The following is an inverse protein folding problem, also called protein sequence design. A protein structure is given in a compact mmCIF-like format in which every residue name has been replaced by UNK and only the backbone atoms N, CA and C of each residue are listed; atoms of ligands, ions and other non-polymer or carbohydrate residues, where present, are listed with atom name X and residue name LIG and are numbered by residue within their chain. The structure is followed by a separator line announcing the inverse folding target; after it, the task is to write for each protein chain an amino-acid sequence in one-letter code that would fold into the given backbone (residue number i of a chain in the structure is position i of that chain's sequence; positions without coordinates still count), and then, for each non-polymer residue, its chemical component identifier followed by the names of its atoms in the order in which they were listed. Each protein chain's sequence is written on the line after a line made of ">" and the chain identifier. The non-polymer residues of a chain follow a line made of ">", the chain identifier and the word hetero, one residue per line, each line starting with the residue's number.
data_IF_878783920786
#
_entry.id   IF_878783920786
#
_cell.length_a   1.000
_cell.length_b   1.000
_cell.length_c   1.000
_cell.angle_alpha   90.00
_cell.angle_beta   90.00
_cell.angle_gamma   90.00
#
_symmetry.space_group_name_H-M   'P 1'
#
loop_
_entity.id
_entity.type
_entity.pdbx_description
1 polymer ?
#
# COMPACT_ATOMS: atom_id res chain seq x y z
N UNK A 1 27.14 33.22 -48.02
CA UNK A 1 27.04 32.62 -46.57
C UNK A 1 25.72 32.77 -45.93
N UNK A 2 25.18 34.25 -46.22
CA UNK A 2 23.97 33.96 -45.50
C UNK A 2 22.66 33.11 -45.54
N UNK A 3 22.67 33.11 -46.90
CA UNK A 3 21.42 32.01 -47.39
C UNK A 3 21.68 30.76 -46.69
N UNK A 4 22.99 29.85 -46.54
CA UNK A 4 22.99 28.94 -45.56
C UNK A 4 22.41 28.82 -44.44
N UNK A 5 22.81 29.55 -43.73
CA UNK A 5 22.09 30.18 -42.48
C UNK A 5 20.61 30.09 -42.07
N UNK A 6 20.40 30.70 -42.89
CA UNK A 6 18.99 31.10 -42.96
C UNK A 6 18.12 29.76 -43.40
N UNK A 7 18.23 29.25 -44.31
CA UNK A 7 17.70 27.77 -44.43
C UNK A 7 18.11 26.59 -43.38
N UNK A 8 19.25 26.54 -42.77
CA UNK A 8 19.69 25.87 -41.63
C UNK A 8 18.34 26.07 -40.47
N UNK A 9 18.32 27.74 -40.25
CA UNK A 9 17.36 28.24 -39.19
C UNK A 9 16.07 27.70 -39.23
N UNK A 10 15.93 27.71 -40.45
CA UNK A 10 14.25 27.45 -41.25
C UNK A 10 14.13 25.67 -40.71
N UNK A 11 14.70 24.84 -40.92
CA UNK A 11 15.08 23.47 -40.95
C UNK A 11 14.81 23.10 -39.36
N UNK A 12 15.27 24.47 -38.51
CA UNK A 12 15.47 23.87 -37.22
C UNK A 12 14.04 24.04 -36.53
N UNK A 13 13.71 25.17 -37.04
CA UNK A 13 12.26 25.98 -36.55
C UNK A 13 11.10 25.13 -36.85
N UNK A 14 11.34 24.84 -38.44
CA UNK A 14 10.32 23.71 -39.08
C UNK A 14 10.17 22.24 -38.17
N UNK A 15 11.82 21.70 -38.21
CA UNK A 15 11.68 20.23 -36.89
C UNK A 15 10.93 20.71 -35.77
N UNK A 16 11.35 21.52 -35.23
CA UNK A 16 10.78 22.05 -33.97
C UNK A 16 9.41 22.78 -33.99
N UNK A 17 8.66 22.89 -34.93
CA UNK A 17 7.15 22.92 -34.78
C UNK A 17 6.81 21.85 -34.77
N UNK A 18 7.35 20.80 -36.16
CA UNK A 18 6.74 19.73 -36.32
C UNK A 18 6.32 18.86 -34.95
N UNK A 19 7.59 18.81 -33.84
CA UNK A 19 7.52 18.08 -32.80
C UNK A 19 7.09 18.90 -31.77
N UNK A 20 6.72 19.67 -31.59
CA UNK A 20 6.07 20.66 -30.95
C UNK A 20 4.28 20.81 -31.17
N UNK A 21 3.47 20.05 -32.59
CA UNK A 21 2.51 19.74 -32.71
C UNK A 21 2.42 18.45 -32.79
N UNK A 22 3.42 17.73 -32.73
CA UNK A 22 3.37 16.40 -33.10
C UNK A 22 1.89 15.57 -32.08
N UNK A 23 1.02 14.49 -32.50
CA UNK A 23 -0.10 14.26 -31.65
C UNK A 23 0.49 13.85 -30.64
N UNK A 24 0.08 13.76 -29.60
CA UNK A 24 0.42 12.35 -28.28
C UNK A 24 -0.36 11.03 -29.09
N UNK A 25 0.89 10.30 -28.71
CA UNK A 25 0.71 8.84 -29.01
C UNK A 25 -0.96 8.20 -28.06
N UNK A 26 -1.56 7.35 -28.97
CA UNK A 26 -2.99 6.56 -28.02
C UNK A 26 -2.69 6.32 -26.92
N UNK A 27 -1.26 5.61 -26.52
CA UNK A 27 -1.03 4.94 -25.28
C UNK A 27 -1.29 6.01 -24.00
N UNK A 28 -0.16 7.36 -24.24
CA UNK A 28 -0.58 8.60 -23.48
C UNK A 28 -1.90 8.73 -23.33
N UNK A 29 -2.85 9.07 -24.04
CA UNK A 29 -4.22 10.20 -24.27
C UNK A 29 -4.98 8.98 -23.01
N UNK A 30 -4.63 7.74 -24.14
CA UNK A 30 -6.04 6.70 -22.89
C UNK A 30 -4.94 6.61 -21.50
N UNK A 31 -3.76 6.44 -21.19
CA UNK A 31 -3.11 6.74 -19.53
C UNK A 31 -4.09 7.56 -18.79
N UNK A 32 -3.78 8.78 -19.65
CA UNK A 32 -4.45 9.97 -19.30
C UNK A 32 -5.86 10.14 -18.71
N UNK A 33 -6.61 9.53 -19.52
CA UNK A 33 -8.08 9.34 -19.11
C UNK A 33 -8.40 8.16 -18.05
N UNK A 34 -7.29 7.31 -18.10
CA UNK A 34 -7.78 6.76 -16.78
C UNK A 34 -7.42 7.11 -15.54
N UNK A 35 -6.49 8.09 -15.86
CA UNK A 35 -6.18 8.20 -14.17
C UNK A 35 -6.35 10.01 -13.81
N UNK A 36 -7.12 10.75 -14.98
CA UNK A 36 -8.12 11.47 -14.55
C UNK A 36 -9.51 11.29 -14.73
N UNK A 37 -10.09 10.25 -14.56
CA UNK A 37 -11.00 9.87 -14.26
C UNK A 37 -11.70 9.74 -13.23
N UNK A 38 -12.88 9.98 -12.53
CA UNK A 38 -13.51 10.10 -11.61
C UNK A 38 -13.59 8.95 -10.94
N UNK A 39 -13.01 8.30 -9.29
CA UNK A 39 -13.18 7.39 -8.82
C UNK A 39 -14.45 7.21 -8.18
N UNK A 40 -15.60 6.52 -8.12
CA UNK A 40 -16.28 6.38 -6.83
C UNK A 40 -15.88 5.84 -5.73
N UNK A 41 -16.04 6.80 -4.49
CA UNK A 41 -15.59 6.37 -3.59
C UNK A 41 -17.03 6.22 -2.83
N UNK A 42 -17.14 5.01 -2.39
CA UNK A 42 -18.19 4.75 -1.07
C UNK A 42 -18.04 4.80 0.17
N UNK A 43 -18.49 4.56 0.65
CA UNK A 43 -18.54 5.00 2.48
C UNK A 43 -17.93 6.24 2.90
N UNK A 44 -17.61 6.31 4.51
CA UNK A 44 -17.02 7.56 5.13
C UNK A 44 -15.58 7.54 4.67
N UNK A 45 -15.09 9.06 4.44
CA UNK A 45 -13.60 9.00 4.26
C UNK A 45 -12.84 8.84 5.77
N UNK A 46 -12.13 7.74 5.64
CA UNK A 46 -11.45 7.44 6.94
C UNK A 46 -10.08 8.25 7.45
N UNK A 47 -9.88 9.15 6.24
CA UNK A 47 -8.27 10.27 6.11
C UNK A 47 -8.43 10.76 7.69
N UNK A 48 -9.57 11.42 8.26
CA UNK A 48 -9.33 12.35 9.76
C UNK A 48 -9.00 10.90 10.74
N UNK A 49 -9.25 9.39 10.66
CA UNK A 49 -8.78 8.50 11.97
C UNK A 49 -7.52 7.96 11.65
N UNK A 50 -6.92 8.30 10.30
CA UNK A 50 -5.53 7.84 10.22
C UNK A 50 -4.51 8.85 10.35
N UNK A 51 -4.94 10.28 10.14
CA UNK A 51 -4.11 11.47 10.61
C UNK A 51 -4.03 12.07 12.17
N UNK A 52 -5.07 11.13 13.00
CA UNK A 52 -5.27 11.85 14.00
C UNK A 52 -5.00 10.37 15.07
N UNK A 53 -4.85 9.27 14.08
CA UNK A 53 -4.26 8.00 15.06
C UNK A 53 -3.83 7.79 16.22
N UNK A 54 -3.21 8.51 16.61
CA UNK A 54 -2.05 8.53 17.88
C UNK A 54 -2.58 9.18 18.69
N UNK A 55 -3.39 9.94 18.32
CA UNK A 55 -3.82 11.12 19.87
C UNK A 55 -4.92 10.47 20.49
N UNK A 56 -4.97 10.29 21.61
CA UNK A 56 -6.26 10.14 22.53
C UNK A 56 -7.08 11.18 22.93
N UNK A 57 -8.30 11.11 23.47
CA UNK A 57 -9.54 11.95 23.58
C UNK A 57 -10.33 12.39 22.86
N UNK A 58 -9.78 12.24 21.62
CA UNK A 58 -10.58 12.78 19.92
C UNK A 58 -11.65 12.08 19.77
N UNK A 59 -12.88 12.31 19.74
CA UNK A 59 -13.86 11.68 19.30
C UNK A 59 -13.81 12.12 17.87
N UNK A 60 -14.67 11.26 16.61
CA UNK A 60 -15.08 11.53 15.38
C UNK A 60 -14.90 12.51 15.29
N UNK A 61 -15.86 13.44 15.75
CA UNK A 61 -16.40 15.26 15.33
C UNK A 61 -14.81 15.42 15.66
N UNK A 62 -13.86 15.90 16.60
CA UNK A 62 -12.93 16.49 17.08
C UNK A 62 -11.57 15.63 16.17
N UNK A 63 -11.77 14.94 15.70
CA UNK A 63 -11.00 14.27 14.08
C UNK A 63 -11.34 15.14 13.11
N UNK A 64 -12.50 15.35 12.61
CA UNK A 64 -12.37 15.91 11.64
C UNK A 64 -12.18 17.49 11.78
N UNK A 65 -12.51 17.89 12.88
CA UNK A 65 -12.20 19.52 13.11
C UNK A 65 -10.78 19.76 13.45
N UNK A 66 -10.05 18.86 14.13
CA UNK A 66 -8.56 18.72 13.62
C UNK A 66 -8.09 19.04 12.06
N UNK A 67 -8.92 17.55 10.97
CA UNK A 67 -8.31 17.44 9.96
C UNK A 67 -8.39 18.79 9.23
N UNK A 68 -9.54 19.59 9.37
CA UNK A 68 -10.15 20.67 8.83
C UNK A 68 -9.18 21.82 9.03
N UNK A 69 -9.04 21.94 10.49
CA UNK A 69 -8.03 23.06 10.63
C UNK A 69 -6.22 22.89 9.58
N UNK A 70 -5.88 21.42 10.23
CA UNK A 70 -4.95 21.44 9.32
C UNK A 70 -4.82 21.42 7.80
N UNK A 71 -5.35 21.26 6.77
CA UNK A 71 -5.52 21.23 5.57
C UNK A 71 -5.75 22.83 5.86
N UNK A 72 -6.38 24.06 6.39
CA UNK A 72 -6.38 25.15 6.24
C UNK A 72 -4.84 25.79 6.80
N UNK A 73 -4.25 25.39 7.44
CA UNK A 73 -2.64 25.98 7.93
C UNK A 73 -2.17 25.26 6.97
N UNK A 74 -2.35 24.33 6.30
CA UNK A 74 -1.42 23.81 4.43
C UNK A 74 -1.35 24.94 4.00
N UNK A 75 -3.02 25.13 3.36
CA UNK A 75 -3.80 25.94 2.56
C UNK A 75 -2.77 27.26 2.37
N UNK A 76 -3.12 28.10 3.95
CA UNK A 76 -2.59 29.08 3.88
C UNK A 76 -1.37 29.42 4.36
N UNK A 77 -0.58 28.70 4.77
CA UNK A 77 0.78 28.38 5.23
C UNK A 77 1.63 28.96 4.21
N UNK A 78 2.88 29.52 4.92
CA UNK A 78 4.20 30.01 3.83
C UNK A 78 5.00 29.30 3.13
N UNK A 79 4.43 29.16 1.36
CA UNK A 79 5.21 28.57 0.32
C UNK A 79 6.89 27.58 0.89
N UNK A 80 7.40 26.10 0.64
CA UNK A 80 8.26 26.12 1.39
C UNK A 80 7.95 25.69 2.70
N UNK A 81 7.54 26.02 3.48
CA UNK A 81 7.51 25.87 4.77
C UNK A 81 6.01 25.95 5.36
N UNK A 82 5.11 25.01 5.13
CA UNK A 82 4.10 24.53 5.18
C UNK A 82 3.86 23.58 6.08
N UNK A 83 3.22 23.93 7.26
CA UNK A 83 3.15 22.79 8.53
C UNK A 83 2.81 21.60 7.82
N UNK A 84 3.02 20.65 8.30
CA UNK A 84 3.05 19.03 7.79
C UNK A 84 3.05 18.36 8.85
N UNK A 85 3.13 18.66 10.29
CA UNK A 85 2.50 18.46 11.63
C UNK A 85 1.35 18.22 11.70
N UNK A 86 0.29 17.19 12.43
CA UNK A 86 -0.91 17.53 12.91
C UNK A 86 -0.91 18.58 14.23
N UNK A 87 -2.09 19.61 14.08
CA UNK A 87 -1.98 20.58 14.89
C UNK A 87 -2.41 19.97 16.60
N UNK A 88 -2.85 18.82 16.44
CA UNK A 88 -3.00 17.96 17.72
C UNK A 88 -1.34 17.88 18.48
N UNK A 89 -0.64 17.56 18.09
CA UNK A 89 1.06 17.80 18.49
C UNK A 89 1.04 18.58 19.41
N UNK A 90 1.47 18.26 20.68
CA UNK A 90 1.33 19.37 22.27
C UNK A 90 -0.07 19.72 22.61
N UNK A 91 -0.92 19.04 21.99
CA UNK A 91 -2.72 19.73 22.18
C UNK A 91 -3.21 18.35 22.99
N UNK A 92 -3.22 17.37 22.38
CA UNK A 92 -3.72 16.05 22.82
C UNK A 92 -2.84 15.02 23.21
N UNK A 93 -2.66 14.28 24.16
CA UNK A 93 -1.92 13.47 24.83
C UNK A 93 -1.67 12.32 23.50
N UNK A 94 -0.74 11.63 22.64
CA UNK A 94 -0.02 11.20 22.06
C UNK A 94 0.11 9.64 22.66
N UNK A 95 -0.03 8.62 21.99
CA UNK A 95 0.16 7.28 22.73
C UNK A 95 1.41 7.06 22.35
N UNK A 96 2.69 7.12 23.26
CA UNK A 96 4.01 6.47 23.27
C UNK A 96 4.16 5.08 22.14
N UNK A 97 5.52 5.05 21.52
CA UNK A 97 5.20 4.02 20.81
C UNK A 97 6.59 3.38 20.94
N UNK A 98 6.90 2.61 22.81
CA UNK A 98 8.43 2.32 22.63
C UNK A 98 8.94 1.50 21.34
N UNK A 99 9.90 1.33 21.20
CA UNK A 99 11.13 0.76 19.99
C UNK A 99 10.91 -1.11 20.40
N UNK A 100 11.00 -1.32 21.94
CA UNK A 100 10.94 -2.54 22.47
C UNK A 100 9.69 -3.86 22.32
N UNK A 101 9.07 -3.03 21.75
CA UNK A 101 7.97 -4.01 21.58
C UNK A 101 7.12 -4.61 20.08
N UNK A 102 8.28 -4.23 18.97
CA UNK A 102 8.80 -4.86 18.24
C UNK A 102 8.11 -5.88 17.73
N UNK A 103 7.16 -6.70 17.00
CA UNK A 103 7.91 -7.98 16.28
C UNK A 103 8.90 -7.56 15.00
N UNK A 104 9.12 -9.24 14.41
CA UNK A 104 10.05 -9.38 13.49
C UNK A 104 9.50 -8.74 12.08
N UNK A 105 10.27 -8.23 11.17
CA UNK A 105 9.54 -7.81 9.56
C UNK A 105 8.18 -8.20 9.23
N UNK A 106 7.46 -7.74 9.35
CA UNK A 106 5.88 -8.53 8.51
C UNK A 106 5.37 -9.52 9.59
N UNK A 107 5.69 -9.49 10.93
CA UNK A 107 5.08 -10.45 11.88
C UNK A 107 6.14 -11.65 11.98
N UNK A 108 7.20 -11.95 11.18
CA UNK A 108 8.51 -13.17 11.61
C UNK A 108 8.52 -12.82 12.78
N UNK A 109 8.58 -14.36 13.47
CA UNK A 109 8.87 -14.67 14.69
C UNK A 109 7.78 -13.64 15.97
N UNK A 110 6.86 -13.25 15.60
CA UNK A 110 6.22 -12.52 16.62
C UNK A 110 5.75 -12.97 17.98
N UNK A 111 4.86 -14.66 17.77
CA UNK A 111 4.43 -15.20 18.82
C UNK A 111 5.98 -15.85 20.14
N UNK A 112 6.92 -16.03 18.90
CA UNK A 112 8.31 -16.42 19.85
C UNK A 112 8.40 -15.49 20.28
N UNK A 113 9.37 -13.84 20.17
CA UNK A 113 9.20 -12.89 20.61
C UNK A 113 8.95 -12.64 21.85
N UNK A 114 7.57 -12.85 22.38
CA UNK A 114 6.78 -11.98 22.81
C UNK A 114 6.63 -13.45 23.78
N UNK A 115 6.83 -14.19 23.59
CA UNK A 115 6.60 -15.67 23.90
C UNK A 115 7.83 -15.87 25.56
N UNK A 116 9.26 -14.99 24.75
CA UNK A 116 10.64 -15.21 25.19
C UNK A 116 10.53 -13.98 26.18
N UNK A 117 9.44 -12.86 25.95
CA UNK A 117 9.77 -12.09 27.24
C UNK A 117 8.33 -11.60 27.26
N UNK A 118 7.31 -11.91 28.15
CA UNK A 118 5.91 -11.36 28.03
C UNK A 118 5.60 -10.31 28.74
N UNK A 119 6.33 -9.90 29.69
CA UNK A 119 6.39 -8.93 30.68
C UNK A 119 6.72 -7.48 30.33
N UNK A 120 7.83 -7.55 28.88
CA UNK A 120 8.34 -6.23 28.26
C UNK A 120 7.25 -5.87 27.57
N UNK A 121 6.42 -7.07 26.82
CA UNK A 121 5.52 -6.65 26.13
C UNK A 121 4.33 -6.21 26.89
N UNK A 122 4.37 -6.66 27.78
CA UNK A 122 2.98 -5.61 28.79
C UNK A 122 2.98 -4.72 29.06
N UNK A 123 4.37 -4.24 29.74
CA UNK A 123 4.67 -2.65 29.85
C UNK A 123 4.74 -2.23 28.42
N UNK A 124 5.11 -2.31 27.17
CA UNK A 124 5.28 -1.74 26.50
C UNK A 124 3.70 -1.19 25.56
N UNK A 125 2.40 -1.98 25.88
CA UNK A 125 1.66 -1.74 25.58
C UNK A 125 0.18 -1.94 26.93
N UNK A 126 0.99 -1.24 27.64
CA UNK A 126 0.34 -0.40 28.43
C UNK A 126 -0.69 1.27 28.64
N UNK A 127 -1.80 1.28 28.91
CA UNK A 127 -2.86 2.50 28.39
C UNK A 127 -2.84 2.02 26.89
N UNK A 128 -1.92 1.51 26.14
CA UNK A 128 -3.17 1.29 24.37
C UNK A 128 -4.07 1.04 23.72
N UNK A 129 -5.26 0.40 24.80
CA UNK A 129 -6.72 -0.49 24.86
C UNK A 129 -6.92 0.74 23.95
N UNK A 130 -7.51 2.09 24.21
CA UNK A 130 -7.83 2.69 23.02
C UNK A 130 -7.31 2.93 21.59
N UNK A 131 -5.59 2.99 21.54
CA UNK A 131 -5.31 2.88 21.19
C UNK A 131 -5.55 1.73 19.52
N UNK A 132 -5.42 0.63 20.53
CA UNK A 132 -6.07 -0.64 19.78
C UNK A 132 -7.34 -0.82 19.55
N UNK A 133 -8.17 -0.05 19.66
CA UNK A 133 -9.72 -0.13 19.22
C UNK A 133 -10.27 1.08 18.17
N UNK A 134 -8.97 2.33 18.18
CA UNK A 134 -8.66 2.95 17.32
C UNK A 134 -8.11 2.09 15.41
N UNK A 135 -7.09 1.82 15.75
CA UNK A 135 -6.33 0.62 14.97
C UNK A 135 -8.01 -0.13 13.98
N UNK A 136 -8.26 -1.34 15.02
CA UNK A 136 -9.48 -2.11 14.72
C UNK A 136 -11.02 -1.03 13.91
N UNK A 137 -10.79 0.28 14.20
CA UNK A 137 -12.28 0.97 14.07
C UNK A 137 -11.99 1.55 12.65
N UNK A 138 -10.59 1.42 11.78
CA UNK A 138 -10.50 1.41 10.66
C UNK A 138 -10.81 1.19 9.54
N UNK A 139 -11.44 -0.48 9.71
CA UNK A 139 -12.13 -1.33 8.93
C UNK A 139 -13.86 -0.59 8.17
N UNK A 140 -13.85 0.35 9.59
CA UNK A 140 -15.19 0.35 9.32
C UNK A 140 -15.42 1.97 8.38
N UNK A 141 -14.45 2.20 7.82
CA UNK A 141 -14.39 3.35 7.19
C UNK A 141 -14.33 3.07 4.93
N UNK A 142 -15.06 3.62 4.36
CA UNK A 142 -15.00 3.46 3.22
C UNK A 142 -14.12 3.68 2.74
N UNK A 143 -13.17 4.63 1.82
CA UNK A 143 -11.64 5.01 2.11
C UNK A 143 -10.62 5.85 2.43
N UNK A 144 -10.14 6.06 2.13
CA UNK A 144 -8.83 7.13 2.61
C UNK A 144 -7.88 8.19 2.05
N UNK A 145 -9.20 9.29 1.77
CA UNK A 145 -8.45 10.29 0.37
C UNK A 145 -8.05 10.93 1.28
N UNK A 146 -6.52 11.98 1.10
CA UNK A 146 -6.02 13.05 0.96
C UNK A 146 -6.91 14.34 1.08
N UNK A 147 -7.38 15.21 1.88
CA UNK A 147 -7.64 16.83 1.75
C UNK A 147 -6.59 17.51 1.39
N UNK A 148 -5.50 17.43 1.59
CA UNK A 148 -4.54 18.26 1.62
C UNK A 148 -3.89 17.81 -0.38
N UNK A 149 -4.12 18.86 -0.79
CA UNK A 149 -3.93 19.68 -1.87
C UNK A 149 -2.46 19.86 -2.41
N UNK A 150 -1.58 19.49 -3.29
CA UNK A 150 -0.25 19.84 -3.59
C UNK A 150 0.21 21.36 -4.23
N UNK A 151 1.15 21.89 -3.84
CA UNK A 151 1.55 23.19 -4.00
C UNK A 151 2.57 22.98 -5.23
N UNK A 152 2.59 23.79 -5.41
CA UNK A 152 3.99 23.78 -6.75
C UNK A 152 5.61 23.95 -6.16
N UNK A 153 5.13 24.65 -5.21
CA UNK A 153 6.67 24.67 -3.83
C UNK A 153 6.33 23.82 -2.79
N UNK A 154 5.14 23.05 -2.69
CA UNK A 154 5.33 22.17 -1.76
C UNK A 154 4.52 20.74 -2.36
N UNK A 155 5.20 20.00 -2.99
CA UNK A 155 4.45 19.07 -3.84
C UNK A 155 4.18 17.81 -2.97
N UNK A 156 4.88 17.06 -2.19
CA UNK A 156 4.81 16.21 -0.79
C UNK A 156 3.55 17.01 -0.13
N UNK A 157 2.79 16.32 -0.19
CA UNK A 157 1.32 17.14 0.56
C UNK A 157 1.65 16.12 2.33
N UNK A 158 0.80 16.35 3.26
CA UNK A 158 1.35 15.90 4.82
C UNK A 158 0.68 14.49 4.76
N UNK A 159 1.39 13.65 5.22
CA UNK A 159 1.11 12.13 4.86
C UNK A 159 0.84 11.94 6.79
N UNK A 160 -0.27 10.83 7.08
CA UNK A 160 -0.63 10.24 8.15
C UNK A 160 0.81 9.25 9.40
N UNK A 161 0.66 9.37 10.09
CA UNK A 161 2.07 8.86 11.10
C UNK A 161 1.26 7.27 10.81
N UNK A 162 1.79 6.96 10.05
CA UNK A 162 1.08 4.87 10.12
C UNK A 162 2.18 3.96 11.20
N UNK A 163 3.14 4.32 11.86
CA UNK A 163 3.52 3.45 12.76
C UNK A 163 2.47 3.07 13.77
N UNK A 164 1.36 3.73 14.30
CA UNK A 164 0.30 3.32 15.46
C UNK A 164 -0.27 1.71 14.37
N UNK A 165 -0.20 1.64 13.45
CA UNK A 165 -0.90 0.98 12.44
C UNK A 165 -0.55 -0.84 12.78
N UNK A 166 0.56 -1.07 13.51
CA UNK A 166 1.27 -2.27 13.14
C UNK A 166 1.78 -2.23 14.45
N UNK A 167 0.88 -1.72 15.94
CA UNK A 167 1.19 -1.97 17.22
C UNK A 167 0.33 -2.70 17.61
N UNK A 168 -0.90 -3.00 17.61
CA UNK A 168 -1.91 -4.04 18.11
C UNK A 168 -1.30 -6.34 17.76
N UNK A 169 -0.60 -5.59 16.70
CA UNK A 169 0.07 -7.11 16.42
C UNK A 169 0.93 -7.88 17.64
N UNK A 170 1.63 -7.13 18.53
CA UNK A 170 2.35 -7.77 19.55
C UNK A 170 1.74 -7.72 20.88
N UNK A 171 0.46 -6.90 21.04
CA UNK A 171 -0.49 -7.33 21.78
C UNK A 171 -1.06 -8.35 21.67
N UNK A 172 -1.94 -8.78 21.04
CA UNK A 172 -2.49 -9.73 20.33
C UNK A 172 -1.80 -10.89 20.55
N UNK A 173 -0.39 -11.30 19.97
CA UNK A 173 0.38 -12.56 20.56
C UNK A 173 0.43 -12.15 21.83
N UNK A 174 0.25 -11.18 22.72
CA UNK A 174 0.51 -11.73 24.11
C UNK A 174 -0.28 -11.67 25.01
N UNK A 175 -1.72 -11.96 24.34
CA UNK A 175 -2.98 -12.21 24.55
C UNK A 175 -3.22 -13.46 24.61
N UNK A 176 -2.48 -14.07 23.46
CA UNK A 176 -2.05 -15.40 23.57
C UNK A 176 -1.14 -16.61 23.89
N UNK A 177 -0.11 -15.63 24.51
CA UNK A 177 0.41 -16.33 25.52
C UNK A 177 0.35 -16.02 27.51
N UNK A 178 -0.59 -15.11 27.20
CA UNK A 178 -1.75 -15.07 28.03
C UNK A 178 -2.70 -16.08 29.04
N UNK A 179 -3.17 -16.80 27.71
CA UNK A 179 -3.64 -17.63 27.61
C UNK A 179 -5.68 -17.51 27.35
N UNK A 180 -5.64 -16.05 26.46
CA UNK A 180 -6.77 -15.59 25.84
C UNK A 180 -6.23 -15.18 24.11
N UNK A 181 -6.65 -16.61 23.75
CA UNK A 181 -6.67 -16.79 22.13
C UNK A 181 -7.44 -16.55 21.49
N UNK A 182 -9.22 -16.36 22.29
CA UNK A 182 -10.21 -15.72 21.75
C UNK A 182 -10.08 -14.35 21.30
N UNK A 183 -9.56 -13.45 22.27
CA UNK A 183 -8.74 -12.36 22.08
C UNK A 183 -8.07 -11.72 20.74
N UNK A 184 -6.93 -12.82 21.32
CA UNK A 184 -5.89 -12.99 19.98
C UNK A 184 -6.63 -12.77 18.89
N UNK A 185 -7.30 -13.39 18.47
CA UNK A 185 -7.84 -14.26 17.16
C UNK A 185 -8.69 -13.00 16.43
N UNK A 186 -9.81 -11.96 17.67
CA UNK A 186 -10.63 -11.35 17.47
C UNK A 186 -10.10 -10.24 16.62
N UNK A 187 -8.86 -9.52 17.42
CA UNK A 187 -8.13 -8.75 17.44
C UNK A 187 -7.53 -8.54 16.29
N UNK A 188 -6.40 -10.02 15.66
CA UNK A 188 -5.76 -9.85 14.67
C UNK A 188 -6.38 -10.04 13.54
N UNK A 189 -7.61 -10.56 13.26
CA UNK A 189 -8.92 -10.71 12.27
C UNK A 189 -9.34 -9.44 11.88
N UNK A 190 -9.50 -8.45 13.38
CA UNK A 190 -9.96 -7.07 12.84
C UNK A 190 -9.04 -6.61 12.10
N UNK A 191 -7.84 -6.20 12.64
CA UNK A 191 -7.05 -5.43 12.16
C UNK A 191 -6.59 -5.67 10.82
N UNK A 192 -6.82 -7.29 10.38
CA UNK A 192 -6.64 -7.65 8.58
C UNK A 192 -7.95 -7.27 8.12
N UNK A 193 -9.03 -6.66 8.47
CA UNK A 193 -10.01 -5.92 7.91
C UNK A 193 -9.62 -4.55 7.66
N UNK A 194 -8.78 -4.25 8.95
CA UNK A 194 -8.96 -2.76 9.00
C UNK A 194 -7.48 -2.80 7.11
N UNK A 195 -6.38 -3.33 7.19
CA UNK A 195 -5.20 -3.78 6.43
C UNK A 195 -5.65 -3.91 4.93
N UNK A 196 -6.95 -4.53 4.44
CA UNK A 196 -7.45 -4.62 3.55
C UNK A 196 -8.13 -3.57 3.12
N UNK A 197 -9.12 -3.00 3.78
CA UNK A 197 -9.53 -1.73 3.33
C UNK A 197 -8.74 -0.78 2.75
N UNK A 198 -7.67 -0.28 3.96
CA UNK A 198 -6.27 0.81 3.69
C UNK A 198 -5.77 -0.12 2.10
N UNK A 199 -5.48 -1.10 1.95
CA UNK A 199 -5.21 -1.50 0.83
C UNK A 199 -5.87 -1.02 -0.43
N UNK A 200 -6.74 -1.00 -0.48
CA UNK A 200 -7.70 -0.93 -1.73
C UNK A 200 -8.08 0.47 -1.89
N UNK A 201 -8.18 0.75 -1.00
CA UNK A 201 -9.07 2.46 -0.93
C UNK A 201 -8.13 3.83 -0.56
N UNK A 202 -6.60 3.48 -0.21
CA UNK A 202 -5.98 4.16 -0.17
C UNK A 202 -5.70 5.40 -1.26
N UNK A 203 -5.80 6.43 -1.12
CA UNK A 203 -5.56 7.83 -2.24
C UNK A 203 -3.83 7.89 -2.64
N UNK A 204 -2.72 7.42 -1.59
CA UNK A 204 -1.67 7.55 -1.84
C UNK A 204 -0.69 5.70 -1.80
N UNK A 205 0.10 5.46 -2.42
CA UNK A 205 1.04 4.16 -2.42
C UNK A 205 1.08 3.87 -1.16
N UNK A 206 1.86 4.83 0.04
CA UNK A 206 1.99 4.71 1.26
C UNK A 206 0.99 3.73 2.19
N UNK A 207 -0.01 4.63 2.08
CA UNK A 207 -1.54 3.92 2.35
C UNK A 207 -1.90 2.55 2.06
N UNK A 208 -1.57 2.05 0.98
CA UNK A 208 -2.01 0.83 0.66
C UNK A 208 -0.44 -0.06 0.53
N UNK A 209 0.31 0.46 0.93
CA UNK A 209 1.69 -0.61 1.59
C UNK A 209 1.45 -0.66 3.04
N UNK A 210 1.06 0.51 3.44
CA UNK A 210 1.29 0.15 5.36
C UNK A 210 -0.61 -0.66 5.11
N UNK A 211 -1.26 -0.78 4.52
CA UNK A 211 -2.52 -1.80 4.91
C UNK A 211 -1.94 -3.16 3.97
N UNK A 212 -1.07 -3.26 3.32
CA UNK A 212 -0.79 -4.56 2.90
C UNK A 212 0.21 -5.39 3.92
N UNK A 213 0.74 -4.35 4.32
CA UNK A 213 1.48 -4.75 5.82
C UNK A 213 0.61 -5.01 6.58
N UNK A 214 -0.06 -4.69 7.01
CA UNK A 214 -1.13 -4.74 8.04
C UNK A 214 -1.67 -6.52 8.00
N UNK A 215 -2.27 -6.29 6.93
CA UNK A 215 -2.92 -7.50 6.49
C UNK A 215 -1.70 -8.92 6.77
N UNK A 216 -0.31 -8.62 6.10
CA UNK A 216 0.47 -9.81 6.05
C UNK A 216 1.00 -10.02 7.21
N UNK A 217 1.01 -9.17 8.02
CA UNK A 217 1.75 -8.96 9.69
C UNK A 217 0.48 -10.14 10.70
N UNK A 218 -0.75 -9.88 10.78
CA UNK A 218 -1.69 -10.21 11.45
C UNK A 218 -2.31 -11.51 10.80
N UNK A 219 -2.19 -12.00 9.59
CA UNK A 219 -2.71 -13.00 8.71
C UNK A 219 -1.09 -14.02 9.39
N UNK A 220 0.15 -13.45 9.17
CA UNK A 220 1.51 -14.72 10.20
C UNK A 220 0.88 -15.18 11.47
N UNK A 221 0.96 -13.84 12.53
CA UNK A 221 0.63 -13.97 13.46
C UNK A 221 -0.32 -15.02 14.32
N UNK A 222 -1.64 -14.81 12.85
CA UNK A 222 -3.00 -15.33 12.96
C UNK A 222 -2.40 -17.80 12.51
N UNK A 223 -1.73 -17.49 11.71
CA UNK A 223 -1.20 -18.45 11.32
C UNK A 223 -0.47 -19.65 12.27
N UNK A 224 0.46 -18.33 13.25
CA UNK A 224 1.23 -18.77 14.09
C UNK A 224 0.44 -19.30 15.48
N UNK A 225 -0.63 -18.82 15.64
CA UNK A 225 -1.62 -19.01 17.14
C UNK A 225 -2.39 -20.19 16.71
N UNK A 226 -2.91 -20.28 15.27
CA UNK A 226 -3.77 -21.53 14.98
C UNK A 226 -2.92 -23.12 15.20
N UNK A 227 -1.90 -22.68 14.87
CA UNK A 227 -1.03 -24.40 14.75
C UNK A 227 -1.29 -24.78 16.25
N UNK A 228 -1.20 -23.98 17.48
CA UNK A 228 -0.74 -23.57 18.59
C UNK A 228 -2.23 -24.41 19.68
N UNK A 229 -3.19 -24.18 18.48
CA UNK A 229 -4.95 -24.69 18.95
C UNK A 229 -5.37 -26.11 18.36
N UNK A 230 -6.28 -26.08 18.84
CA UNK A 230 -7.06 -27.69 18.58
C UNK A 230 -7.18 -27.34 17.28
N UNK A 231 -7.24 -28.36 15.69
CA UNK A 231 -7.55 -27.93 14.57
C UNK A 231 -9.15 -27.47 14.42
N UNK A 232 -9.77 -28.17 14.97
CA UNK A 232 -11.24 -27.86 15.21
C UNK A 232 -11.54 -26.38 15.57
N UNK A 233 -10.94 -25.74 16.05
CA UNK A 233 -11.18 -24.39 17.28
C UNK A 233 -11.80 -23.44 16.87
N UNK A 234 -12.97 -23.32 17.35
CA UNK A 234 -14.10 -22.04 16.76
C UNK A 234 -13.07 -20.97 16.74
N UNK A 235 -13.11 -20.19 15.44
CA UNK A 235 -12.90 -18.86 15.19
C UNK A 235 -14.22 -17.53 15.67
N UNK A 236 -13.54 -16.71 15.84
CA UNK A 236 -14.18 -15.29 15.95
C UNK A 236 -15.34 -14.72 14.89
N UNK A 237 -16.11 -14.29 14.83
CA UNK A 237 -16.59 -14.15 13.93
C UNK A 237 -16.44 -13.16 12.64
N UNK A 238 -15.32 -12.29 13.46
CA UNK A 238 -14.51 -11.51 12.32
C UNK A 238 -13.46 -11.90 11.59
N UNK A 239 -13.11 -13.48 12.16
CA UNK A 239 -12.36 -14.17 11.27
C UNK A 239 -12.69 -14.15 10.07
N UNK A 240 -13.97 -14.86 10.26
CA UNK A 240 -14.99 -15.56 8.76
C UNK A 240 -15.09 -14.32 7.93
N UNK A 241 -15.05 -12.91 7.88
CA UNK A 241 -14.39 -11.85 6.94
C UNK A 241 -13.36 -12.03 6.64
N UNK A 242 -12.40 -12.22 7.52
CA UNK A 242 -11.08 -11.33 7.84
C UNK A 242 -10.20 -12.52 6.28
N UNK A 243 -10.70 -14.16 6.66
CA UNK A 243 -9.68 -15.20 5.98
C UNK A 243 -10.31 -15.00 4.78
N UNK A 244 -11.35 -14.48 4.05
CA UNK A 244 -12.20 -14.53 2.92
C UNK A 244 -10.70 -13.95 1.45
N UNK A 245 -10.60 -14.90 0.42
CA UNK A 245 -9.85 -14.42 -0.49
C UNK A 245 -10.32 -13.12 -0.72
N UNK A 246 -8.91 -12.32 -0.92
CA UNK A 246 -9.08 -10.36 -1.15
C UNK A 246 -9.61 -10.75 -2.56
N UNK A 247 -10.55 -9.35 -2.68
CA UNK A 247 -11.04 -9.31 -4.00
C UNK A 247 -10.32 -8.25 -5.05
N UNK A 248 -10.50 -8.49 -6.03
CA UNK A 248 -9.32 -7.36 -6.98
C UNK A 248 -9.85 -5.95 -6.62
N UNK A 249 -10.56 -5.77 -6.39
CA UNK A 249 -10.75 -4.29 -5.78
C UNK A 249 -9.91 -3.75 -4.71
N UNK A 250 -9.83 -4.69 -3.73
CA UNK A 250 -8.90 -4.51 -2.22
C UNK A 250 -7.81 -4.55 -2.89
N UNK A 251 -7.00 -5.97 -3.70
CA UNK A 251 -6.05 -5.39 -4.43
C UNK A 251 -5.15 -4.38 -4.93
N UNK A 252 -6.53 -3.87 -5.48
CA UNK A 252 -6.21 -2.27 -6.48
C UNK A 252 -5.17 -1.28 -5.97
N UNK A 253 -4.73 -1.32 -6.92
CA UNK A 253 -3.71 -0.11 -6.84
C UNK A 253 -3.83 1.59 -7.74
N UNK A 254 -5.32 1.30 -8.31
CA UNK A 254 -5.68 2.21 -9.41
C UNK A 254 -5.87 3.92 -8.19
N UNK A 255 -6.00 3.86 -7.22
CA UNK A 255 -6.76 5.33 -6.38
C UNK A 255 -5.47 5.22 -6.40
N UNK A 256 -4.76 4.75 -5.46
CA UNK A 256 -2.91 5.00 -4.96
C UNK A 256 -2.22 5.82 -6.10
N UNK A 257 -2.31 5.04 -7.53
CA UNK A 257 -1.46 5.31 -8.81
C UNK A 257 -2.12 6.58 -9.28
N UNK A 258 -3.64 6.88 -8.99
CA UNK A 258 -3.99 8.40 -9.19
C UNK A 258 -3.06 9.65 -8.73
N UNK A 259 -3.07 9.47 -6.93
CA UNK A 259 -2.65 10.26 -6.15
C UNK A 259 -1.09 10.67 -6.40
N UNK A 260 -0.45 9.08 -6.53
CA UNK A 260 1.28 9.24 -7.19
C UNK A 260 1.10 10.07 -8.25
N UNK A 261 0.27 10.01 -9.22
CA UNK A 261 0.59 10.78 -10.70
C UNK A 261 0.03 11.76 -10.85
N UNK A 262 -0.72 12.67 -9.57
CA UNK A 262 -0.85 13.85 -9.15
C UNK A 262 0.48 14.25 -8.55
N UNK A 263 0.83 13.59 -7.37
CA UNK A 263 2.45 14.02 -6.72
C UNK A 263 3.18 14.66 -8.04
N UNK A 264 3.21 13.57 -8.68
CA UNK A 264 4.52 13.30 -10.05
C UNK A 264 4.11 14.55 -10.94
N UNK A 265 2.85 14.69 -11.18
CA UNK A 265 2.65 16.20 -11.69
C UNK A 265 2.83 17.19 -10.76
N UNK A 266 2.75 17.60 -9.92
CA UNK A 266 3.23 18.42 -9.07
C UNK A 266 5.09 19.07 -8.69
N UNK A 267 5.26 17.99 -8.88
CA UNK A 267 6.80 17.59 -8.75
C UNK A 267 7.51 17.96 -10.03
N UNK A 268 6.79 17.84 -10.86
CA UNK A 268 7.27 18.42 -12.80
C UNK A 268 7.20 19.94 -12.69
N UNK A 269 6.22 20.86 -11.79
CA UNK A 269 5.81 21.74 -11.85
C UNK A 269 6.82 22.86 -11.52
N UNK A 270 6.89 21.67 -10.01
CA UNK A 270 8.57 22.25 -9.26
C UNK A 270 9.38 22.37 -9.60
N UNK A 271 10.05 21.07 -10.92
CA UNK A 271 11.41 21.12 -11.42
C UNK A 271 11.52 22.23 -12.90
N UNK A 272 10.03 22.80 -12.95
CA UNK A 272 9.98 23.78 -14.35
C UNK A 272 10.67 24.73 -14.21
N UNK A 273 10.81 25.43 -12.69
CA UNK A 273 11.48 26.63 -12.69
C UNK A 273 10.43 27.61 -12.90
N UNK A 274 11.58 28.88 -13.51
CA UNK A 274 10.59 29.75 -14.47
C UNK A 274 9.63 29.55 -15.64
N UNK A 275 8.56 29.35 -15.41
CA UNK A 275 7.58 28.47 -16.74
C UNK A 275 7.73 29.53 -18.13
N UNK A 276 8.20 30.91 -18.00
CA UNK A 276 8.42 31.64 -19.42
C UNK A 276 10.30 31.32 -19.32
N UNK A 277 11.06 31.11 -19.09
CA UNK A 277 12.42 30.67 -19.44
C UNK A 277 12.63 29.45 -20.15
N UNK A 278 11.52 28.42 -19.68
CA UNK A 278 11.79 27.18 -20.09
C UNK A 278 10.67 26.47 -21.36
N UNK A 279 9.91 27.25 -21.91
CA UNK A 279 8.91 26.95 -22.48
C UNK A 279 9.40 26.49 -24.29
N UNK A 280 11.02 26.91 -24.20
CA UNK A 280 11.27 25.99 -25.58
C UNK A 280 11.64 24.97 -25.28
N UNK A 281 12.07 24.36 -24.50
CA UNK A 281 12.43 23.18 -24.34
C UNK A 281 11.85 21.89 -22.98
N UNK A 282 10.91 22.93 -22.51
CA UNK A 282 9.40 22.09 -21.57
C UNK A 282 8.30 22.70 -21.64
N UNK A 283 7.40 21.28 -21.98
CA UNK A 283 6.31 21.31 -22.51
C UNK A 283 5.67 20.60 -21.18
N UNK A 284 5.38 20.96 -19.94
CA UNK A 284 4.97 20.54 -19.01
C UNK A 284 3.41 19.56 -19.13
N UNK A 285 2.58 20.04 -19.97
CA UNK A 285 1.40 18.56 -20.03
C UNK A 285 1.92 17.64 -21.07
N UNK A 286 3.03 17.66 -21.46
CA UNK A 286 3.33 16.74 -22.61
C UNK A 286 4.07 15.84 -22.20
N UNK A 287 5.13 16.62 -20.89
CA UNK A 287 5.67 15.95 -19.92
C UNK A 287 4.73 14.78 -19.12
N UNK A 288 3.99 15.13 -18.96
CA UNK A 288 2.70 14.37 -17.82
C UNK A 288 2.18 13.49 -18.42
N UNK A 289 1.67 13.95 -19.67
CA UNK A 289 1.15 12.79 -20.92
C UNK A 289 2.29 11.41 -21.01
N UNK A 290 3.53 12.03 -21.25
CA UNK A 290 4.53 10.78 -21.19
C UNK A 290 4.82 10.01 -19.56
N UNK A 291 4.31 10.70 -18.78
CA UNK A 291 4.50 9.93 -17.39
C UNK A 291 3.60 8.91 -17.20
N UNK A 292 2.46 9.63 -17.88
CA UNK A 292 1.40 8.90 -17.64
C UNK A 292 1.38 7.01 -17.53
N UNK A 293 1.54 6.61 -18.36
CA UNK A 293 1.67 5.40 -18.79
C UNK A 293 2.01 4.30 -17.36
N UNK A 294 3.33 5.25 -16.94
CA UNK A 294 3.88 4.34 -15.79
C UNK A 294 3.20 4.51 -14.66
N UNK A 295 2.00 5.08 -14.51
CA UNK A 295 0.86 4.95 -13.06
C UNK A 295 -0.47 4.06 -13.75
N UNK A 296 -0.64 4.40 -14.91
CA UNK A 296 -2.09 4.32 -15.34
C UNK A 296 -2.47 2.84 -15.76
N UNK A 297 -1.21 1.91 -15.31
CA UNK A 297 -1.57 0.25 -15.43
C UNK A 297 -2.44 -0.19 -14.55
N UNK A 298 -2.08 0.28 -13.46
CA UNK A 298 -3.06 0.10 -12.07
C UNK A 298 -4.12 -0.30 -12.20
N UNK A 299 -5.02 1.26 -13.11
CA UNK A 299 -6.15 1.60 -13.72
C UNK A 299 -6.96 0.96 -14.71
N UNK A 300 -6.03 0.14 -15.85
CA UNK A 300 -6.34 -0.78 -16.74
C UNK A 300 -7.36 -1.84 -16.65
N UNK A 301 -8.44 -1.70 -17.35
CA UNK A 301 -9.20 -3.45 -17.28
C UNK A 301 -8.24 -4.19 -16.72
N UNK A 302 -7.45 -4.78 -17.18
CA UNK A 302 -6.47 -5.82 -17.40
C UNK A 302 -6.38 -5.87 -15.84
N UNK A 303 -5.98 -4.84 -14.99
CA UNK A 303 -5.94 -4.86 -13.64
C UNK A 303 -6.52 -5.87 -12.74
N UNK A 304 -7.72 -5.83 -13.01
CA UNK A 304 -8.67 -6.68 -12.37
C UNK A 304 -8.59 -8.07 -12.44
N UNK A 305 -8.11 -8.66 -13.22
CA UNK A 305 -8.00 -10.12 -14.13
C UNK A 305 -6.69 -10.06 -13.60
N UNK A 306 -5.66 -9.74 -13.35
CA UNK A 306 -4.40 -9.93 -13.35
C UNK A 306 -4.43 -10.21 -11.66
N UNK A 307 -5.17 -9.23 -11.14
CA UNK A 307 -5.39 -9.56 -9.14
C UNK A 307 -5.97 -10.32 -9.51
N UNK A 308 -7.06 -10.88 -10.00
CA UNK A 308 -7.92 -12.36 -9.84
C UNK A 308 -7.01 -13.62 -9.46
N UNK A 309 -6.22 -13.62 -11.27
CA UNK A 309 -5.49 -14.90 -11.54
C UNK A 309 -3.91 -14.42 -10.36
N UNK A 310 -3.97 -13.15 -9.83
CA UNK A 310 -2.78 -13.32 -8.98
C UNK A 310 -1.84 -13.74 -9.68
N UNK A 311 -1.83 -12.72 -10.97
CA UNK A 311 -0.60 -13.29 -12.40
C UNK A 311 0.70 -12.23 -12.01
N UNK A 312 1.62 -12.26 -12.55
CA UNK A 312 2.65 -10.85 -12.21
C UNK A 312 1.96 -9.83 -13.17
N UNK A 313 1.98 -8.89 -12.24
CA UNK A 313 1.49 -7.69 -12.81
C UNK A 313 2.40 -7.19 -14.20
N UNK A 314 1.95 -6.51 -15.23
CA UNK A 314 3.16 -5.81 -16.14
C UNK A 314 2.95 -4.60 -15.81
N UNK A 315 4.26 -4.14 -15.69
CA UNK A 315 4.74 -2.99 -15.51
C UNK A 315 5.13 -2.20 -16.81
N UNK A 316 4.66 -1.14 -17.59
CA UNK A 316 4.72 -0.48 -18.60
C UNK A 316 6.54 -0.48 -18.82
N UNK A 317 7.26 -0.72 -19.86
CA UNK A 317 8.81 0.22 -20.08
C UNK A 317 8.55 1.91 -20.29
N UNK A 318 9.69 2.66 -20.25
CA UNK A 318 9.50 3.86 -20.75
C UNK A 318 8.99 3.94 -22.23
N UNK A 319 8.85 5.39 -22.20
CA UNK A 319 8.24 5.29 -23.60
C UNK A 319 9.30 5.65 -24.97
N UNK A 320 9.22 5.43 -25.73
CA UNK A 320 10.10 5.07 -26.72
C UNK A 320 10.41 6.17 -27.99
N UNK A 321 8.82 7.33 -27.81
CA UNK A 321 8.79 8.29 -28.65
C UNK A 321 9.82 9.24 -28.63
N UNK A 322 10.64 9.44 -29.54
CA UNK A 322 12.06 10.06 -29.66
C UNK A 322 11.86 11.89 -30.18
N UNK A 323 10.81 12.09 -31.40
CA UNK A 323 10.30 12.52 -31.92
C UNK A 323 9.77 13.97 -31.38
N UNK A 324 9.26 13.66 -30.64
CA UNK A 324 8.09 14.27 -29.60
C UNK A 324 9.52 15.36 -28.69
N UNK A 325 10.86 14.78 -28.53
CA UNK A 325 11.60 15.03 -27.50
C UNK A 325 12.26 16.43 -28.44
N UNK A 326 11.63 16.77 -29.05
CA UNK A 326 13.34 17.84 -30.19
C UNK A 326 12.57 18.89 -29.71
N UNK A 327 11.26 19.31 -29.49
CA UNK A 327 10.28 20.54 -28.74
C UNK A 327 10.10 20.30 -27.20
N UNK A 328 10.86 18.93 -26.55
CA UNK A 328 10.16 18.83 -24.99
C UNK A 328 11.96 17.78 -24.72
N UNK A 329 12.89 18.55 -24.94
CA UNK A 329 14.18 17.78 -24.64
C UNK A 329 14.14 17.77 -22.82
N UNK A 330 14.22 18.72 -22.19
CA UNK A 330 13.88 18.66 -20.93
C UNK A 330 13.11 17.68 -20.08
N UNK A 331 11.79 18.03 -20.66
CA UNK A 331 10.59 17.20 -20.66
C UNK A 331 10.85 15.52 -20.40
N UNK A 332 11.33 15.31 -21.61
CA UNK A 332 12.00 13.68 -21.76
C UNK A 332 12.86 13.54 -20.68
N UNK A 333 13.99 13.96 -20.72
CA UNK A 333 14.74 13.82 -19.46
C UNK A 333 14.43 13.47 -18.22
N UNK A 334 13.10 14.61 -17.16
CA UNK A 334 12.42 14.40 -16.29
C UNK A 334 11.66 12.94 -16.64
N UNK A 335 11.09 12.97 -17.75
CA UNK A 335 9.82 11.53 -17.45
C UNK A 335 10.88 10.78 -17.59
N UNK A 336 12.26 10.34 -18.05
CA UNK A 336 13.03 9.25 -18.27
C UNK A 336 13.64 9.19 -16.81
N UNK A 337 13.68 10.02 -15.61
CA UNK A 337 14.16 10.07 -14.65
C UNK A 337 13.57 8.14 -13.95
N UNK A 338 14.69 7.77 -13.60
CA UNK A 338 14.30 6.37 -13.23
C UNK A 338 13.13 6.60 -11.72
N UNK A 339 11.97 6.18 -11.76
CA UNK A 339 11.05 5.71 -10.65
C UNK A 339 11.57 4.94 -9.95
N UNK A 340 10.80 4.34 -8.47
CA UNK A 340 11.35 3.15 -7.87
C UNK A 340 10.43 2.39 -8.53
N UNK A 341 10.50 0.53 -8.79
CA UNK A 341 10.31 -0.32 -9.35
C UNK A 341 9.40 -0.75 -8.68
N UNK A 342 8.17 -0.45 -9.79
CA UNK A 342 6.81 -0.49 -9.15
C UNK A 342 6.54 -2.07 -9.07
N UNK A 343 7.28 -2.85 -9.77
CA UNK A 343 6.90 -4.63 -9.56
C UNK A 343 6.93 -4.79 -8.03
N UNK A 344 7.74 -3.54 -7.65
CA UNK A 344 7.97 -4.19 -5.91
C UNK A 344 6.13 -3.54 -5.21
N UNK A 345 5.73 -2.54 -5.51
CA UNK A 345 4.55 -2.23 -4.92
C UNK A 345 3.83 -2.86 -5.36
N UNK A 346 3.22 -3.04 -7.17
CA UNK A 346 2.71 -4.04 -7.65
C UNK A 346 2.66 -5.20 -6.65
N UNK A 347 3.49 -6.31 -6.49
CA UNK A 347 3.68 -7.25 -5.86
C UNK A 347 3.15 -7.21 -4.56
N UNK A 348 2.96 -6.26 -4.07
CA UNK A 348 2.41 -6.03 -2.27
C UNK A 348 1.18 -6.54 -1.74
N UNK A 349 0.17 -6.01 -2.53
CA UNK A 349 -1.01 -6.43 -2.41
C UNK A 349 -1.24 -7.58 -2.66
N UNK A 350 -0.20 -7.95 -4.11
CA UNK A 350 -0.59 -9.43 -4.01
C UNK A 350 -0.29 -10.52 -3.37
N UNK A 351 0.63 -10.72 -2.50
CA UNK A 351 1.55 -11.05 -1.54
C UNK A 351 0.66 -10.63 -0.11
N UNK A 352 -0.37 -9.76 0.26
CA UNK A 352 -1.12 -9.92 1.50
C UNK A 352 -1.85 -10.69 1.11
N UNK A 353 -2.83 -10.54 -0.06
CA UNK A 353 -4.02 -11.89 -0.51
C UNK A 353 -3.23 -13.20 -0.72
N UNK A 354 -2.10 -13.58 -1.11
CA UNK A 354 -1.72 -14.86 -1.03
C UNK A 354 -1.32 -14.99 0.42
N UNK A 355 -1.33 -14.50 0.87
CA UNK A 355 -0.76 -14.91 2.74
C UNK A 355 -1.92 -14.99 3.26
N UNK A 356 -3.31 -14.50 3.23
CA UNK A 356 -4.36 -15.05 3.70
C UNK A 356 -4.94 -15.95 3.21
N UNK A 357 -4.51 -16.72 1.59
CA UNK A 357 -5.26 -17.60 1.15
C UNK A 357 -4.21 -18.68 2.03
N UNK A 358 -2.98 -18.41 2.21
CA UNK A 358 -2.06 -19.35 2.82
C UNK A 358 -2.40 -20.03 4.07
N UNK A 359 -2.83 -18.64 4.55
CA UNK A 359 -3.52 -19.24 6.21
C UNK A 359 -4.98 -19.59 6.09
N UNK A 360 -5.51 -19.62 5.22
CA UNK A 360 -7.12 -20.49 5.11
C UNK A 360 -6.67 -21.78 4.51
N UNK A 361 -5.89 -22.22 4.13
CA UNK A 361 -5.39 -23.35 3.25
C UNK A 361 -4.62 -24.02 4.42
N UNK A 362 -3.69 -23.67 5.19
CA UNK A 362 -3.09 -24.03 6.44
C UNK A 362 -4.50 -24.95 7.72
N UNK A 363 -5.60 -23.69 7.61
CA UNK A 363 -6.31 -24.05 8.92
C UNK A 363 -7.48 -25.12 8.00
N UNK A 364 -7.51 -25.38 6.70
CA UNK A 364 -8.56 -26.38 6.08
C UNK A 364 -7.27 -27.88 6.13
N UNK A 365 -6.38 -27.58 5.73
CA UNK A 365 -5.42 -29.23 5.85
C UNK A 365 -5.64 -29.43 7.49
N UNK A 366 -5.22 -28.85 8.18
CA UNK A 366 -5.10 -29.23 9.85
C UNK A 366 -6.18 -29.44 10.10
N UNK A 367 -7.78 -29.35 9.21
CA UNK A 367 -9.04 -30.20 9.68
C UNK A 367 -8.94 -31.48 8.42
N UNK A 368 -8.13 -31.91 8.09
CA UNK A 368 -7.97 -32.49 7.08
C UNK A 368 -7.43 -34.08 7.68
N UNK A 369 -8.69 -35.43 7.25
CA UNK A 369 -7.61 -36.05 7.78
C UNK A 369 -6.52 -36.95 7.30
N UNK A 370 -5.71 -37.37 7.98
CA UNK A 370 -4.54 -38.26 7.25
C UNK A 370 -3.16 -37.23 6.65
N UNK A 371 -2.76 -37.53 5.84
CA UNK A 371 -1.31 -36.37 5.73
C UNK A 371 -1.15 -35.23 4.94
N UNK A 372 -0.95 -34.34 5.17
CA UNK A 372 -1.39 -33.29 4.65
C UNK A 372 -0.50 -32.96 3.25
N UNK A 373 0.26 -33.95 2.89
CA UNK A 373 0.87 -33.99 1.68
C UNK A 373 -0.87 -33.79 0.31
N UNK A 374 -1.15 -35.33 1.03
CA UNK A 374 -2.07 -36.26 0.58
C UNK A 374 -3.34 -34.39 0.42
N UNK A 375 -3.81 -34.66 1.44
CA UNK A 375 -5.01 -33.20 1.90
C UNK A 375 -4.28 -32.25 0.52
N UNK A 376 -3.21 -31.83 0.00
CA UNK A 376 -3.18 -30.96 -0.70
C UNK A 376 -2.99 -30.64 -1.74
N UNK A 377 -3.26 -31.84 -2.51
CA UNK A 377 -3.90 -32.33 -3.68
C UNK A 377 -5.44 -32.36 -3.78
N UNK A 378 -5.80 -32.31 -2.68
CA UNK A 378 -7.56 -31.70 -2.61
C UNK A 378 -7.94 -30.34 -2.31
N UNK A 379 -6.50 -29.38 -2.42
CA UNK A 379 -7.18 -28.08 -1.98
C UNK A 379 -8.47 -27.21 -2.11
N UNK A 380 -9.05 -26.82 -1.86
CA UNK A 380 -10.46 -25.96 -2.71
C UNK A 380 -9.42 -24.81 -3.70
N UNK A 381 -10.00 -24.55 -5.05
CA UNK A 381 -9.83 -23.58 -5.97
C UNK A 381 -9.87 -22.45 -5.27
N UNK A 382 -10.50 -22.02 -4.35
CA UNK A 382 -10.94 -20.67 -3.64
C UNK A 382 -9.73 -20.19 -2.41
N UNK A 383 -9.03 -21.74 -2.54
CA UNK A 383 -7.53 -21.51 -1.58
C UNK A 383 -6.34 -21.61 -2.02
N UNK A 384 -6.47 -21.58 -3.00
CA UNK A 384 -5.03 -21.76 -4.40
C UNK A 384 -5.20 -21.08 -5.19
N UNK A 385 -4.05 -19.85 -5.95
CA UNK A 385 -4.22 -19.17 -7.17
C UNK A 385 -3.39 -19.83 -7.76
N UNK A 386 -4.19 -19.43 -9.37
CA UNK A 386 -3.94 -20.33 -10.62
C UNK A 386 -2.21 -20.45 -11.01
N UNK A 387 -1.49 -19.28 -10.51
CA UNK A 387 -0.10 -18.95 -10.83
C UNK A 387 0.83 -19.24 -9.54
N UNK A 388 -0.05 -19.32 -8.47
CA UNK A 388 0.87 -19.44 -7.16
C UNK A 388 0.19 -20.36 -6.15
N UNK A 389 0.46 -21.99 -7.11
CA UNK A 389 -0.01 -22.96 -6.15
C UNK A 389 0.79 -23.22 -4.42
N UNK A 390 0.10 -23.15 -3.43
CA UNK A 390 0.76 -23.45 -2.16
C UNK A 390 1.59 -25.09 -2.27
N UNK A 391 3.16 -25.12 -0.97
CA UNK A 391 3.37 -26.18 -1.61
C UNK A 391 3.99 -26.51 0.15
N UNK A 392 4.35 -27.60 0.34
CA UNK A 392 5.06 -28.17 1.77
C UNK A 392 6.38 -27.82 1.38
N UNK A 393 7.61 -27.32 2.85
CA UNK A 393 8.37 -27.27 2.67
C UNK A 393 8.90 -28.74 2.29
N UNK A 394 10.02 -28.58 2.65
CA UNK A 394 10.79 -30.09 2.30
C UNK A 394 10.96 -31.01 3.53
N UNK A 395 11.08 -29.92 4.83
CA UNK A 395 11.13 -30.75 5.99
C UNK A 395 9.59 -31.07 6.49
N UNK A 396 8.31 -30.64 5.61
CA UNK A 396 6.99 -30.20 5.94
C UNK A 396 6.54 -29.69 7.12
N UNK A 397 7.11 -28.58 7.35
CA UNK A 397 6.81 -27.88 8.78
C UNK A 397 6.17 -26.77 8.37
N UNK A 398 6.13 -26.36 6.92
CA UNK A 398 5.85 -25.26 6.58
C UNK A 398 5.05 -25.04 5.08
N UNK A 399 3.73 -24.49 5.36
CA UNK A 399 3.36 -24.10 3.81
C UNK A 399 3.43 -22.76 3.01
N UNK A 400 4.12 -23.04 1.95
CA UNK A 400 4.40 -21.75 1.48
C UNK A 400 4.30 -21.11 0.18
N UNK A 401 4.30 -20.30 -0.40
CA UNK A 401 3.89 -20.09 -1.76
C UNK A 401 5.25 -18.77 -2.05
N UNK A 402 5.70 -18.79 -3.19
CA UNK A 402 6.41 -17.54 -3.77
C UNK A 402 6.16 -16.43 -3.69
N UNK A 403 6.53 -15.25 -3.25
CA UNK A 403 6.33 -13.58 -3.24
C UNK A 403 6.82 -13.22 -4.41
N UNK A 404 5.63 -12.55 -4.95
CA UNK A 404 6.06 -11.29 -6.03
C UNK A 404 7.17 -10.47 -5.90
N UNK A 405 7.17 -9.73 -4.70
CA UNK A 405 8.41 -9.27 -4.22
C UNK A 405 9.16 -10.01 -3.62
N UNK A 406 10.49 -9.98 -4.42
CA UNK A 406 11.63 -10.58 -4.65
C UNK A 406 13.06 -9.75 -3.40
N UNK A 407 12.71 -8.71 -3.45
CA UNK A 407 13.81 -8.29 -3.15
C UNK A 407 13.72 -7.47 -1.22
N UNK A 408 12.66 -7.95 -0.77
CA UNK A 408 12.40 -8.16 0.87
C UNK A 408 14.00 -8.95 1.45
N UNK A 409 14.02 -8.44 2.42
CA UNK A 409 14.91 -9.36 3.54
C UNK A 409 14.45 -10.31 3.92
N UNK A 410 12.83 -10.69 4.02
CA UNK A 410 12.09 -11.64 4.58
C UNK A 410 12.09 -13.05 3.76
N UNK A 411 13.07 -12.96 2.47
CA UNK A 411 12.91 -14.15 1.48
C UNK A 411 12.20 -14.44 0.60
N UNK A 412 12.17 -15.26 -0.61
CA UNK A 412 11.67 -15.59 -1.55
C UNK A 412 9.89 -16.06 -1.35
N UNK A 413 9.76 -16.40 -0.01
CA UNK A 413 8.78 -17.17 0.14
C UNK A 413 7.64 -16.53 0.83
N UNK A 414 6.90 -16.47 1.07
CA UNK A 414 5.84 -16.81 2.08
C UNK A 414 5.34 -17.83 2.85
N UNK A 415 5.61 -17.91 4.14
CA UNK A 415 5.50 -19.48 4.93
C UNK A 415 4.80 -19.17 5.89
N UNK A 416 3.86 -20.06 6.24
CA UNK A 416 3.04 -20.51 7.86
C UNK A 416 3.30 -21.71 7.93
N UNK A 417 3.50 -22.08 9.45
CA UNK A 417 3.63 -23.12 10.19
C UNK A 417 2.45 -24.22 10.05
N UNK A 418 2.77 -25.48 10.00
CA UNK A 418 2.07 -26.66 9.88
C UNK A 418 1.51 -27.49 11.02
N UNK A 419 2.56 -26.60 12.22
CA UNK A 419 2.71 -27.25 13.49
C UNK A 419 3.47 -26.47 14.66
N UNK A 420 2.98 -26.55 15.99
CA UNK A 420 3.82 -26.27 16.99
C UNK A 420 4.98 -26.39 17.26
N UNK A 421 5.63 -25.10 17.08
CA UNK A 421 7.03 -24.70 17.67
C UNK A 421 7.22 -25.96 18.44
N UNK A 422 8.45 -26.76 18.35
CA UNK A 422 8.99 -28.41 19.10
C UNK A 422 9.40 -27.28 20.73
N UNK A 423 8.68 -27.13 21.86
CA UNK A 423 9.10 -26.33 23.12
C UNK A 423 9.95 -27.06 24.06
#
# INVERSE_FOLDING_TARGET
>A
MGISILSLVLAVVGLWAASRFWPLPAQQREAMRLLQAPVPTNGGNGFSALWTLRYDGLDANAREAVLAQDVERWRTGTPGQRPVDSSSEGRYPATPLPALARCGRRGMGCLAAVRADPERFAAAHAGHDALHQRVAAIAGHGHFVSPFMPFDTDPMVPLPVFHPMLDPVSAHALAHVRGDSGAALAGACADILSGRRMTGQGDTLITSMIGAAVVETNARLLADILVELPADATLPAACEAALTPMTSGEQSLCMAMRGEFALAGAGLRLASGDPKGNRLLLDVPRTQARMAPRYAWACAASAELVAARDAPTPIPGPAQDRFACIANPLGCSLANIPGPDMQQYAGRPQDAAAMLRLVAAQRWLRQQPGEASVALERLPEALRSPTRTPVLSDDGLWLQVDRRVVKDESGPTLQVPMQAPAH
#
